data_IF_579132580259
#
_entry.id   IF_579132580259
#
_cell.length_a   1.000
_cell.length_b   1.000
_cell.length_c   1.000
_cell.angle_alpha   90.00
_cell.angle_beta   90.00
_cell.angle_gamma   90.00
#
_symmetry.space_group_name_H-M   'P 1'
#
loop_
_entity.id
_entity.type
_entity.pdbx_description
1 polymer ?
#
# COMPACT_ATOMS: atom_id res chain seq x y z
N UNK A 1 -17.27 -4.61 3.45
CA UNK A 1 -18.37 -4.59 2.43
C UNK A 1 -19.18 -3.44 2.27
N UNK A 2 -20.07 -3.37 1.49
CA UNK A 2 -20.97 -2.22 1.55
C UNK A 2 -21.94 -2.20 2.15
N UNK A 3 -22.49 -1.10 2.58
CA UNK A 3 -23.07 -1.22 3.68
C UNK A 3 -23.55 -2.27 4.86
N UNK A 4 -22.57 -3.45 4.97
CA UNK A 4 -22.85 -4.17 6.13
C UNK A 4 -20.92 -4.50 6.43
N UNK A 5 -21.19 -4.76 7.85
CA UNK A 5 -20.61 -5.44 8.93
C UNK A 5 -20.39 -6.81 9.21
N UNK A 6 -21.73 -7.36 8.89
CA UNK A 6 -21.58 -8.92 9.81
C UNK A 6 -20.66 -9.74 8.83
N UNK A 7 -19.25 -9.81 8.26
CA UNK A 7 -18.71 -10.65 8.16
C UNK A 7 -17.69 -10.01 8.57
N UNK A 8 -17.33 -8.74 9.37
CA UNK A 8 -16.38 -8.09 9.96
C UNK A 8 -15.68 -9.01 10.86
N UNK A 9 -16.49 -9.47 11.93
CA UNK A 9 -16.08 -10.58 13.03
C UNK A 9 -15.33 -11.66 12.42
N UNK A 10 -16.24 -12.31 11.42
CA UNK A 10 -15.33 -13.51 10.99
C UNK A 10 -14.19 -13.29 10.18
N UNK A 11 -14.07 -11.68 9.35
CA UNK A 11 -12.86 -11.90 9.30
C UNK A 11 -11.77 -11.81 10.32
N UNK A 12 -11.78 -10.57 11.40
CA UNK A 12 -11.49 -10.71 12.16
C UNK A 12 -11.00 -11.81 13.03
N UNK A 13 -11.46 -12.75 13.07
CA UNK A 13 -11.15 -14.39 13.78
C UNK A 13 -10.25 -14.93 12.92
N UNK A 14 -10.40 -15.09 11.34
CA UNK A 14 -9.65 -15.64 10.92
C UNK A 14 -8.11 -15.02 10.60
N UNK A 15 -7.97 -13.57 10.59
CA UNK A 15 -7.02 -12.89 10.43
C UNK A 15 -6.15 -13.00 11.82
N UNK A 16 -6.82 -12.94 12.40
CA UNK A 16 -6.05 -12.93 14.02
C UNK A 16 -4.94 -14.51 14.39
N UNK A 17 -5.49 -15.29 13.62
CA UNK A 17 -5.10 -16.53 13.31
C UNK A 17 -3.84 -16.68 12.70
N UNK A 18 -3.71 -15.76 11.49
CA UNK A 18 -2.65 -15.18 10.44
C UNK A 18 -1.53 -14.11 11.10
N UNK A 19 -1.83 -13.58 12.29
CA UNK A 19 -1.11 -12.83 12.82
C UNK A 19 -1.52 -11.20 11.68
N UNK A 20 -2.77 -11.09 11.37
CA UNK A 20 -3.13 -10.03 10.84
C UNK A 20 -4.07 -9.44 11.80
N UNK A 21 -3.53 -7.36 11.57
CA UNK A 21 -4.63 -6.62 12.19
C UNK A 21 -5.74 -6.65 11.49
N UNK A 22 -7.27 -6.37 11.66
CA UNK A 22 -8.05 -5.86 10.96
C UNK A 22 -8.81 -4.86 11.47
N UNK A 23 -9.09 -3.57 11.26
CA UNK A 23 -9.86 -2.54 11.87
C UNK A 23 -10.87 -2.41 11.13
N UNK A 24 -12.34 -2.58 11.81
CA UNK A 24 -13.56 -3.10 11.23
C UNK A 24 -14.28 -1.66 10.69
N UNK A 25 -14.63 -2.50 9.14
CA UNK A 25 -15.52 -1.06 8.90
C UNK A 25 -16.10 -1.36 7.69
N UNK A 26 -16.89 -0.31 6.90
CA UNK A 26 -17.86 -0.94 6.39
C UNK A 26 -17.73 0.59 5.13
N UNK A 27 -17.99 0.17 4.05
CA UNK A 27 -18.22 1.21 2.75
C UNK A 27 -19.57 1.20 2.86
N UNK A 28 -20.36 2.85 2.97
CA UNK A 28 -21.55 3.23 2.58
C UNK A 28 -21.93 3.75 1.72
N UNK A 29 -22.61 3.60 0.73
CA UNK A 29 -23.25 4.39 -0.28
C UNK A 29 -24.49 5.24 0.11
N UNK A 30 -24.11 7.08 -0.16
CA UNK A 30 -24.70 7.67 0.52
C UNK A 30 -26.25 7.86 -0.17
N UNK A 31 -26.94 8.50 -0.29
CA UNK A 31 -28.16 9.35 -0.89
C UNK A 31 -28.16 9.74 -2.06
N UNK A 32 -26.71 10.29 -2.28
CA UNK A 32 -25.95 11.21 -3.68
C UNK A 32 -25.19 9.91 -4.28
N UNK A 33 -25.79 9.15 -3.74
CA UNK A 33 -24.51 7.59 -4.23
C UNK A 33 -23.05 8.06 -3.90
N UNK A 34 -22.36 8.37 -3.36
CA UNK A 34 -21.09 8.99 -3.22
C UNK A 34 -20.78 7.44 -2.01
N UNK A 35 -19.45 7.06 -1.79
CA UNK A 35 -18.74 5.70 -0.99
C UNK A 35 -18.70 6.41 -0.14
N UNK A 36 -18.55 6.53 0.90
CA UNK A 36 -18.01 6.88 1.94
C UNK A 36 -17.39 5.55 3.26
N UNK A 37 -16.00 5.28 2.86
CA UNK A 37 -15.23 4.69 4.17
C UNK A 37 -15.64 4.68 5.47
N UNK A 38 -16.10 3.99 6.31
CA UNK A 38 -16.33 4.10 7.96
C UNK A 38 -15.11 3.16 8.68
N UNK A 39 -14.31 3.78 8.79
CA UNK A 39 -13.65 3.21 10.10
C UNK A 39 -13.43 2.83 11.09
N UNK A 40 -14.24 1.79 11.90
CA UNK A 40 -14.24 1.91 13.24
C UNK A 40 -13.80 1.03 14.68
N UNK A 41 -13.72 1.87 15.64
CA UNK A 41 -12.81 1.18 16.41
C UNK A 41 -13.03 -0.09 17.09
N UNK A 42 -13.99 -0.89 17.15
CA UNK A 42 -14.72 -2.22 17.48
C UNK A 42 -16.22 -2.72 16.63
N UNK A 43 -15.88 -4.21 16.85
CA UNK A 43 -16.96 -4.84 16.22
C UNK A 43 -18.53 -3.85 16.44
N UNK A 44 -18.11 -4.06 17.72
CA UNK A 44 -19.86 -3.35 18.49
C UNK A 44 -20.24 -2.02 17.54
N UNK A 45 -19.28 -1.04 17.37
CA UNK A 45 -19.62 0.10 16.63
C UNK A 45 -20.18 0.08 15.52
N UNK A 46 -19.04 -1.05 14.81
CA UNK A 46 -19.19 -1.31 13.32
C UNK A 46 -20.68 -2.07 13.23
N UNK A 47 -21.37 -2.82 14.00
CA UNK A 47 -22.51 -3.35 13.93
C UNK A 47 -23.56 -2.49 14.42
N UNK A 48 -23.67 -1.31 15.07
CA UNK A 48 -23.75 -0.24 15.83
C UNK A 48 -24.62 0.82 14.14
N UNK A 49 -23.51 1.21 13.97
CA UNK A 49 -23.64 1.75 12.20
C UNK A 49 -24.43 1.34 11.31
N UNK A 50 -24.12 -0.41 11.36
CA UNK A 50 -24.98 -1.23 10.61
C UNK A 50 -26.38 -1.33 10.68
N UNK A 51 -26.65 -1.17 12.30
CA UNK A 51 -27.79 -1.37 12.32
C UNK A 51 -28.81 0.41 12.14
N UNK A 52 -27.95 0.86 12.02
CA UNK A 52 -28.17 2.52 11.54
C UNK A 52 -28.50 2.57 9.94
N UNK A 53 -27.58 2.07 9.40
CA UNK A 53 -27.59 2.29 8.07
C UNK A 53 -29.01 1.58 7.45
N UNK A 54 -29.05 -0.01 7.76
CA UNK A 54 -30.16 -1.34 7.41
C UNK A 54 -31.47 -0.31 7.17
N UNK A 55 -31.75 0.45 8.37
CA UNK A 55 -33.13 1.00 8.36
C UNK A 55 -33.28 2.16 7.31
N UNK A 56 -32.24 2.97 7.35
CA UNK A 56 -32.47 3.85 6.17
C UNK A 56 -31.99 3.45 4.34
N UNK A 57 -31.57 1.58 4.15
CA UNK A 57 -31.55 1.08 3.24
C UNK A 57 -32.63 0.27 2.67
N UNK A 58 -33.08 1.44 1.83
CA UNK A 58 -34.71 0.36 0.83
C UNK A 58 -34.33 -0.44 0.14
N UNK A 59 -35.30 -1.38 0.29
CA UNK A 59 -35.36 -2.52 -0.94
C UNK A 59 -34.73 -3.44 -0.47
N UNK A 60 -34.87 -4.63 -1.30
CA UNK A 60 -34.28 -6.21 -0.89
C UNK A 60 -33.16 -6.41 -1.88
N UNK A 61 -32.81 -7.69 -1.81
CA UNK A 61 -31.78 -8.39 -2.65
C UNK A 61 -32.61 -9.06 -3.39
N UNK A 62 -32.49 -8.96 -4.70
CA UNK A 62 -32.56 -9.91 -6.05
C UNK A 62 -31.44 -10.41 -6.32
N UNK A 63 -31.83 -12.22 -5.70
CA UNK A 63 -30.15 -13.01 -5.70
C UNK A 63 -30.61 -13.53 -7.35
N UNK A 64 -31.29 -13.18 -8.29
CA UNK A 64 -31.23 -13.12 -9.58
C UNK A 64 -30.33 -12.43 -10.17
N UNK A 65 -30.40 -11.19 -9.92
CA UNK A 65 -29.90 -9.93 -10.46
C UNK A 65 -28.62 -9.55 -9.92
N UNK A 66 -28.64 -9.46 -8.23
CA UNK A 66 -26.99 -8.78 -8.10
C UNK A 66 -26.69 -10.52 -7.03
N UNK A 67 -26.94 -11.76 -7.19
CA UNK A 67 -26.01 -12.64 -6.46
C UNK A 67 -26.53 -12.52 -4.82
N UNK A 68 -26.17 -13.70 -4.48
CA UNK A 68 -26.16 -14.23 -2.86
C UNK A 68 -25.36 -13.57 -2.15
N UNK A 69 -26.00 -13.09 -1.02
CA UNK A 69 -25.16 -12.27 0.00
C UNK A 69 -24.75 -12.87 1.13
N UNK A 70 -23.78 -13.48 1.19
CA UNK A 70 -23.48 -14.55 2.61
C UNK A 70 -22.98 -14.02 3.81
N UNK A 71 -23.43 -14.87 4.69
CA UNK A 71 -23.06 -14.35 5.77
C UNK A 71 -21.87 -15.23 6.37
N UNK A 72 -20.74 -15.42 6.82
CA UNK A 72 -20.02 -16.63 6.98
C UNK A 72 -19.38 -16.64 7.96
N UNK A 73 -18.83 -17.39 8.88
CA UNK A 73 -18.08 -17.64 9.57
C UNK A 73 -16.58 -17.72 9.33
N UNK A 74 -15.16 -17.62 10.02
CA UNK A 74 -14.07 -17.53 9.88
C UNK A 74 -13.66 -19.10 9.35
N UNK A 75 -13.86 -19.81 8.49
CA UNK A 75 -14.03 -20.92 7.83
C UNK A 75 -14.55 -20.62 6.63
N UNK A 76 -15.47 -19.66 6.39
CA UNK A 76 -16.20 -19.66 5.36
C UNK A 76 -17.76 -20.73 5.14
N UNK A 77 -17.71 -21.05 5.96
CA UNK A 77 -18.84 -21.49 6.36
C UNK A 77 -19.92 -20.57 6.32
N UNK A 78 -21.33 -20.75 5.25
CA UNK A 78 -22.74 -20.07 5.42
C UNK A 78 -23.34 -20.72 6.52
N UNK A 79 -23.46 -19.06 7.29
CA UNK A 79 -23.99 -19.25 8.47
C UNK A 79 -25.83 -18.72 8.17
N UNK A 80 -25.50 -17.49 6.90
CA UNK A 80 -27.00 -17.33 6.39
C UNK A 80 -26.77 -16.30 5.37
N UNK A 81 -27.98 -15.69 5.13
CA UNK A 81 -27.94 -15.03 3.73
C UNK A 81 -28.76 -13.21 4.05
N UNK A 82 -28.45 -12.30 4.02
CA UNK A 82 -29.21 -11.06 3.54
C UNK A 82 -29.31 -10.61 2.81
N UNK A 83 -30.83 -10.29 3.40
CA UNK A 83 -32.05 -9.92 2.27
C UNK A 83 -31.87 -8.17 1.90
N UNK A 84 -30.84 -7.58 2.80
CA UNK A 84 -30.62 -6.13 2.23
C UNK A 84 -30.26 -5.73 0.68
N UNK A 85 -30.70 -4.88 0.09
CA UNK A 85 -30.02 -4.39 -1.06
C UNK A 85 -28.69 -4.07 -0.76
N UNK A 86 -27.55 -4.71 -0.77
CA UNK A 86 -26.43 -4.18 -0.10
C UNK A 86 -25.60 -3.00 -1.14
N UNK A 87 -25.39 -3.63 -2.48
CA UNK A 87 -25.18 -2.29 -3.41
C UNK A 87 -25.89 -1.35 -3.30
N UNK A 88 -27.55 -1.26 -3.09
CA UNK A 88 -28.00 0.25 -2.73
C UNK A 88 -27.71 1.30 -2.39
N UNK A 89 -27.82 2.25 -2.40
CA UNK A 89 -27.66 3.79 -2.05
C UNK A 89 -29.06 3.73 -0.95
N UNK A 90 -28.31 4.57 0.71
CA UNK A 90 -28.72 4.79 1.29
C UNK A 90 -30.32 6.21 1.39
N UNK A 91 -30.74 6.20 2.08
CA UNK A 91 -31.94 7.40 2.03
C UNK A 91 -31.17 8.64 3.17
N UNK A 92 -29.76 8.16 3.79
CA UNK A 92 -28.94 9.47 4.14
C UNK A 92 -27.97 10.29 3.42
N UNK A 93 -28.07 11.38 3.32
CA UNK A 93 -27.41 12.18 2.98
C UNK A 93 -25.60 12.08 3.38
N UNK A 94 -24.77 12.38 2.06
CA UNK A 94 -22.93 12.24 2.70
C UNK A 94 -22.96 12.62 4.44
N UNK A 95 -23.77 13.90 4.46
CA UNK A 95 -22.75 14.36 5.82
C UNK A 95 -23.92 13.68 7.14
N UNK A 96 -25.08 13.17 6.20
CA UNK A 96 -25.86 12.19 7.36
C UNK A 96 -24.52 11.17 7.76
N UNK A 97 -24.27 10.62 6.58
CA UNK A 97 -23.42 9.34 7.21
C UNK A 97 -21.97 9.77 7.49
N UNK A 98 -21.21 10.48 7.49
CA UNK A 98 -20.29 11.02 7.79
C UNK A 98 -20.45 10.80 9.35
N UNK A 99 -21.79 12.07 9.67
CA UNK A 99 -22.24 12.20 11.07
C UNK A 99 -22.47 10.97 12.03
N UNK A 100 -22.76 9.80 11.48
CA UNK A 100 -23.08 8.26 11.73
C UNK A 100 -21.92 7.69 12.07
N UNK A 101 -21.30 7.73 11.28
CA UNK A 101 -19.70 7.26 11.27
C UNK A 101 -19.08 7.65 12.82
N UNK A 102 -19.20 9.59 12.99
CA UNK A 102 -18.10 10.16 13.59
C UNK A 102 -19.29 9.94 15.68
N UNK A 103 -20.52 9.42 15.30
CA UNK A 103 -21.41 9.55 16.06
C UNK A 103 -20.83 8.12 17.46
N UNK A 104 -19.98 7.27 16.47
CA UNK A 104 -19.38 6.22 17.20
C UNK A 104 -18.20 5.98 16.84
N UNK A 105 -17.43 7.16 17.08
CA UNK A 105 -15.99 7.58 17.40
C UNK A 105 -15.13 7.18 16.31
N UNK A 106 -15.72 7.10 14.92
CA UNK A 106 -15.52 6.60 13.48
C UNK A 106 -14.11 7.44 13.10
N UNK A 107 -13.68 6.72 12.19
CA UNK A 107 -13.32 7.93 10.99
C UNK A 107 -13.89 7.66 9.78
N UNK A 108 -14.48 8.90 8.73
CA UNK A 108 -14.90 8.88 7.98
C UNK A 108 -13.84 9.22 6.66
N UNK A 109 -13.81 8.17 5.53
CA UNK A 109 -12.96 8.25 4.30
C UNK A 109 -13.76 8.25 3.39
N UNK A 110 -13.51 9.76 2.13
CA UNK A 110 -14.49 9.49 1.07
C UNK A 110 -13.67 8.74 0.16
N UNK A 111 -14.38 7.49 -0.36
CA UNK A 111 -13.91 6.47 -0.96
C UNK A 111 -13.69 7.13 -2.68
N UNK A 112 -12.06 6.46 -2.58
CA UNK A 112 -11.98 6.66 -4.36
C UNK A 112 -12.15 7.85 -5.54
N UNK A 113 -12.28 8.61 -4.71
CA UNK A 113 -12.48 10.30 -5.14
C UNK A 113 -12.40 11.04 -6.52
N UNK A 114 -11.09 10.41 -7.15
CA UNK A 114 -11.30 10.08 -8.69
C UNK A 114 -12.00 9.33 -9.45
N UNK A 115 -12.72 8.22 -9.08
CA UNK A 115 -13.59 7.83 -9.81
C UNK A 115 -14.91 8.86 -10.39
N UNK A 116 -15.99 8.57 -11.76
CA UNK A 116 -16.45 8.97 -12.35
C UNK A 116 -17.87 8.62 -11.47
N UNK A 117 -17.56 7.39 -11.38
CA UNK A 117 -18.73 6.62 -10.63
C UNK A 117 -18.84 6.74 -9.05
N UNK A 118 -19.69 6.41 -8.44
CA UNK A 118 -19.92 6.87 -6.76
C UNK A 118 -18.48 7.35 -5.84
N UNK A 119 -17.58 8.33 -6.88
CA UNK A 119 -16.43 9.14 -6.04
C UNK A 119 -17.26 10.68 -5.96
N UNK A 120 -17.05 11.10 -4.82
CA UNK A 120 -17.71 12.35 -3.89
C UNK A 120 -17.42 13.23 -4.71
N UNK A 121 -16.07 13.66 -5.95
CA UNK A 121 -16.06 14.52 -7.33
C UNK A 121 -16.89 14.29 -8.35
N UNK A 122 -16.97 12.76 -8.88
CA UNK A 122 -17.76 12.35 -9.91
C UNK A 122 -19.39 12.79 -9.40
N UNK A 123 -19.39 12.64 -8.38
CA UNK A 123 -21.00 13.02 -8.10
C UNK A 123 -21.23 14.33 -7.85
N UNK A 124 -20.78 15.09 -7.07
CA UNK A 124 -21.05 16.67 -6.70
C UNK A 124 -20.42 17.28 -7.29
N UNK A 125 -19.25 17.06 -7.61
CA UNK A 125 -18.23 18.00 -9.01
C UNK A 125 -17.27 18.79 -8.04
N UNK A 126 -17.29 18.38 -6.38
CA UNK A 126 -16.59 18.91 -5.67
C UNK A 126 -16.55 18.16 -4.35
N UNK A 127 -15.80 18.16 -3.37
CA UNK A 127 -15.85 18.04 -2.22
C UNK A 127 -16.62 18.80 -1.38
N UNK A 128 -17.53 18.62 -0.39
CA UNK A 128 -18.82 19.74 0.29
C UNK A 128 -18.13 20.64 1.35
N UNK A 129 -17.69 21.81 1.08
CA UNK A 129 -17.16 22.80 2.33
C UNK A 129 -17.36 22.54 3.43
N UNK A 130 -16.49 22.07 4.56
CA UNK A 130 -17.27 21.93 5.92
C UNK A 130 -17.13 20.57 6.07
N UNK A 131 -17.63 19.09 5.37
CA UNK A 131 -17.95 18.05 5.35
C UNK A 131 -16.25 17.27 6.30
N UNK A 132 -16.58 16.89 7.55
CA UNK A 132 -15.66 16.35 8.11
C UNK A 132 -15.14 15.10 7.89
N UNK A 133 -14.63 15.55 7.07
CA UNK A 133 -14.14 14.20 6.55
C UNK A 133 -12.45 13.61 7.34
N UNK A 134 -12.06 12.62 7.59
CA UNK A 134 -10.94 12.15 8.59
C UNK A 134 -9.87 11.92 7.51
N UNK A 135 -9.87 11.63 6.09
CA UNK A 135 -8.57 11.78 5.21
C UNK A 135 -9.73 11.66 3.38
N UNK A 136 -9.15 11.54 2.27
CA UNK A 136 -9.52 11.13 1.23
C UNK A 136 -8.98 9.65 0.78
N UNK A 137 -9.73 9.27 0.25
CA UNK A 137 -8.97 8.21 -0.54
C UNK A 137 -8.70 7.87 -2.64
N UNK A 138 -7.94 7.28 -3.04
CA UNK A 138 -7.96 7.64 -4.37
C UNK A 138 -7.90 6.02 -4.72
N UNK A 139 -8.70 6.04 -5.61
CA UNK A 139 -8.14 5.36 -6.96
C UNK A 139 -7.01 3.99 -7.29
N UNK A 140 -7.00 3.11 -7.44
CA UNK A 140 -5.49 2.82 -8.05
C UNK A 140 -5.03 3.07 -9.11
N UNK A 141 -5.83 4.00 -10.10
CA UNK A 141 -5.58 4.69 -11.08
C UNK A 141 -4.91 6.41 -10.97
N UNK A 142 -4.76 6.63 -10.00
CA UNK A 142 -4.22 7.49 -9.48
C UNK A 142 -2.69 7.48 -8.43
N UNK A 143 -1.74 8.48 -8.87
CA UNK A 143 -1.04 8.49 -8.06
C UNK A 143 -1.12 9.34 -6.99
N UNK A 144 -0.51 9.36 -5.96
CA UNK A 144 -0.48 10.20 -4.93
C UNK A 144 0.31 11.42 -5.20
N UNK A 145 1.25 11.66 -5.68
CA UNK A 145 1.56 13.02 -6.04
C UNK A 145 0.82 13.87 -6.81
N UNK A 146 0.12 13.26 -7.55
CA UNK A 146 -0.73 13.77 -8.91
C UNK A 146 -2.55 13.89 -7.84
N UNK A 147 -2.64 12.54 -7.13
CA UNK A 147 -4.03 13.72 -6.29
C UNK A 147 -3.52 14.89 -5.16
N UNK A 148 -2.56 14.97 -4.57
CA UNK A 148 -1.90 16.04 -4.10
C UNK A 148 -1.88 17.35 -4.42
N UNK A 149 -1.55 17.11 -5.67
CA UNK A 149 -1.85 18.67 -6.49
C UNK A 149 -3.27 19.00 -7.19
N UNK A 150 -4.00 17.81 -7.08
CA UNK A 150 -5.46 17.96 -7.40
C UNK A 150 -6.73 18.10 -6.37
N UNK A 151 -6.75 17.69 -5.70
CA UNK A 151 -7.50 17.14 -4.26
C UNK A 151 -7.04 18.14 -3.39
N UNK A 152 -5.68 17.94 -2.57
CA UNK A 152 -5.38 18.50 -1.44
C UNK A 152 -3.65 19.29 -1.67
N UNK A 153 -3.83 20.46 -2.77
CA UNK A 153 -2.93 21.32 -2.62
C UNK A 153 -1.93 21.91 -1.96
N UNK A 154 -2.88 21.66 -0.60
CA UNK A 154 -2.50 22.72 0.50
C UNK A 154 -2.70 21.80 1.78
N UNK A 155 -2.57 20.29 1.30
CA UNK A 155 -2.72 19.34 2.68
C UNK A 155 -3.61 19.16 3.39
N UNK A 156 -5.16 19.55 2.62
CA UNK A 156 -6.54 19.44 3.22
C UNK A 156 -6.63 18.59 4.00
N UNK A 157 -6.18 17.57 2.88
CA UNK A 157 -6.57 16.09 4.00
C UNK A 157 -5.45 15.49 3.23
N UNK A 158 -5.50 14.02 4.22
CA UNK A 158 -4.55 13.05 4.15
C UNK A 158 -5.07 12.33 2.75
N UNK A 159 -4.47 11.52 2.24
CA UNK A 159 -4.24 11.06 1.29
C UNK A 159 -4.23 9.24 1.15
N UNK A 160 -5.03 8.21 0.93
CA UNK A 160 -5.15 7.45 0.85
C UNK A 160 -5.12 6.18 -0.28
N UNK A 161 -4.71 5.52 -0.43
CA UNK A 161 -4.95 4.08 -1.77
C UNK A 161 -5.31 3.12 -1.10
N UNK A 162 -6.17 2.23 -1.85
CA UNK A 162 -6.47 0.92 -1.41
C UNK A 162 -6.57 0.10 -2.51
N UNK A 163 -7.10 -1.11 -2.91
CA UNK A 163 -7.03 -1.93 -4.09
C UNK A 163 -8.61 -1.91 -4.72
N UNK A 164 -9.13 -1.45 -3.55
CA UNK A 164 -10.85 -2.15 -3.93
C UNK A 164 -11.17 -3.26 -4.40
N UNK A 165 -10.55 -4.42 -3.63
CA UNK A 165 -10.57 -5.61 -4.30
C UNK A 165 -12.28 -6.46 -3.70
N UNK A 166 -12.62 -6.90 -5.05
CA UNK A 166 -14.03 -7.85 -5.23
C UNK A 166 -13.14 -8.96 -5.29
N UNK A 167 -12.21 -9.70 -5.02
CA UNK A 167 -12.12 -10.71 -5.48
C UNK A 167 -10.84 -11.17 -4.55
N UNK A 168 -10.71 -12.25 -3.66
CA UNK A 168 -9.10 -12.12 -3.07
C UNK A 168 -7.53 -12.22 -3.63
N UNK A 169 -7.50 -12.62 -4.51
CA UNK A 169 -6.51 -11.88 -5.61
C UNK A 169 -6.26 -11.20 -5.94
N UNK A 170 -7.12 -9.67 -5.79
CA UNK A 170 -7.19 -8.33 -5.44
C UNK A 170 -6.33 -7.42 -4.39
N UNK A 171 -5.99 -8.42 -3.54
CA UNK A 171 -6.34 -7.68 -2.34
C UNK A 171 -4.60 -7.45 -2.29
N UNK A 172 -4.42 -6.12 -2.03
CA UNK A 172 -3.59 -5.59 -1.76
C UNK A 172 -2.52 -5.01 -3.60
N UNK A 173 -3.52 -5.07 -4.33
CA UNK A 173 -3.30 -4.06 -5.66
C UNK A 173 -3.28 -3.06 -5.64
N UNK A 174 -3.22 -2.16 -4.38
CA UNK A 174 -2.71 -0.88 -4.43
C UNK A 174 -3.16 -0.92 -2.70
N UNK A 175 -2.41 -0.04 -1.97
CA UNK A 175 -2.17 -0.03 -0.32
C UNK A 175 -1.32 1.70 -0.32
N UNK A 176 -2.14 1.92 1.26
CA UNK A 176 -1.50 2.75 1.98
C UNK A 176 -0.16 2.29 2.62
N UNK A 177 0.67 3.12 3.05
CA UNK A 177 1.51 2.70 3.95
C UNK A 177 1.68 3.55 4.84
N UNK A 178 1.47 3.35 6.03
CA UNK A 178 1.67 3.48 7.52
C UNK A 178 2.18 3.47 8.46
N UNK A 179 3.42 4.25 9.03
CA UNK A 179 4.42 3.94 10.18
C UNK A 179 3.18 4.35 11.87
N UNK A 180 3.24 3.20 12.24
CA UNK A 180 2.49 3.28 13.91
C UNK A 180 2.95 2.37 14.67
N UNK A 181 2.59 2.38 16.07
CA UNK A 181 3.19 1.64 16.63
C UNK A 181 2.31 0.60 16.83
N UNK A 182 1.08 0.56 16.63
CA UNK A 182 0.08 -0.64 16.66
C UNK A 182 -1.23 -0.71 15.45
N UNK A 183 -1.50 -1.58 15.33
CA UNK A 183 -2.99 -1.33 14.00
C UNK A 183 -4.18 -1.51 14.40
N UNK A 184 -4.12 0.15 15.28
CA UNK A 184 -5.65 0.83 15.69
C UNK A 184 -6.06 1.69 14.95
N UNK A 185 -7.45 1.68 15.66
CA UNK A 185 -8.44 3.52 15.09
C UNK A 185 -7.55 4.78 15.36
N UNK A 186 -6.81 4.79 17.04
CA UNK A 186 -6.51 5.92 17.51
C UNK A 186 -5.18 5.73 16.82
N UNK A 187 -4.47 4.91 16.28
CA UNK A 187 -2.86 4.87 15.71
C UNK A 187 -3.20 5.83 14.04
N UNK A 188 -4.15 5.21 13.77
CA UNK A 188 -4.84 5.81 12.12
C UNK A 188 -4.64 6.87 12.47
N UNK A 189 -5.72 7.70 13.14
CA UNK A 189 -6.10 8.79 13.40
C UNK A 189 -4.71 10.01 14.02
N UNK A 190 -3.68 9.08 14.68
CA UNK A 190 -2.81 9.95 14.65
C UNK A 190 -1.90 9.94 13.71
N UNK A 191 -1.74 8.97 12.43
CA UNK A 191 -1.33 8.51 11.21
C UNK A 191 -1.61 9.69 10.57
N UNK A 192 -3.04 9.92 10.08
CA UNK A 192 -3.69 10.69 9.32
C UNK A 192 -2.78 12.40 9.56
N UNK A 193 -3.10 12.56 10.97
CA UNK A 193 -2.48 13.82 11.17
C UNK A 193 -1.52 14.07 11.68
N UNK A 194 -0.44 13.09 11.14
CA UNK A 194 1.30 13.35 11.62
C UNK A 194 1.37 13.60 13.23
N UNK A 195 0.92 12.99 13.65
CA UNK A 195 1.17 13.30 15.36
C UNK A 195 2.15 12.53 16.04
N UNK A 196 2.65 12.82 17.21
CA UNK A 196 2.95 11.47 17.66
C UNK A 196 4.46 10.80 17.10
N UNK A 197 4.82 11.12 16.06
CA UNK A 197 5.47 10.31 14.74
C UNK A 197 4.89 9.54 14.14
N UNK A 198 3.81 9.08 14.17
CA UNK A 198 2.75 8.29 12.94
C UNK A 198 2.75 9.59 12.16
N UNK A 199 2.52 8.45 10.71
CA UNK A 199 2.36 9.27 9.66
C UNK A 199 1.83 8.14 8.32
N UNK A 200 1.17 9.12 7.23
CA UNK A 200 1.51 8.54 5.86
C UNK A 200 2.86 8.41 5.50
N UNK A 201 3.73 7.33 5.20
CA UNK A 201 4.36 7.62 4.26
C UNK A 201 4.36 7.39 2.85
N UNK A 202 3.74 6.70 2.50
CA UNK A 202 3.17 6.73 0.98
C UNK A 202 2.19 5.82 0.58
N UNK A 203 2.21 5.55 -1.18
CA UNK A 203 0.91 4.32 -1.20
C UNK A 203 0.91 4.69 -2.79
N UNK A 204 0.50 3.39 -3.35
CA UNK A 204 -0.03 3.28 -4.85
C UNK A 204 -0.21 1.79 -4.98
N UNK A 205 0.24 1.20 -6.85
CA UNK A 205 0.20 0.19 -6.86
C UNK A 205 1.56 -0.62 -6.90
N UNK A 206 1.77 -2.01 -6.28
CA UNK A 206 2.89 -3.06 -6.56
C UNK A 206 3.03 -3.10 -7.75
N UNK A 207 2.41 -2.92 -9.13
CA UNK A 207 2.89 -3.19 -10.10
C UNK A 207 3.37 -1.76 -11.38
N UNK A 208 3.06 -0.72 -10.72
CA UNK A 208 3.32 0.66 -11.50
C UNK A 208 4.98 0.88 -11.03
N UNK A 209 5.17 0.53 -10.11
CA UNK A 209 6.15 0.97 -9.41
C UNK A 209 7.40 -0.19 -9.29
N UNK A 210 8.67 0.00 -9.51
CA UNK A 210 9.80 -1.17 -9.17
C UNK A 210 10.43 -0.50 -8.03
N UNK A 211 9.96 0.41 -7.14
CA UNK A 211 10.18 0.44 -5.69
C UNK A 211 9.60 -0.67 -4.78
N UNK A 212 8.26 -0.63 -5.31
CA UNK A 212 7.68 -2.30 -4.15
C UNK A 212 7.47 -3.28 -4.42
N UNK A 213 8.21 -3.57 -6.26
CA UNK A 213 8.73 -5.01 -5.67
C UNK A 213 9.91 -5.03 -5.15
N UNK A 214 11.18 -4.39 -5.23
CA UNK A 214 12.06 -3.94 -4.28
C UNK A 214 11.82 -4.03 -2.98
N UNK A 215 10.77 -3.15 -2.13
CA UNK A 215 10.40 -3.39 -0.53
C UNK A 215 9.80 -5.28 -0.90
N UNK A 216 8.75 -5.86 -1.57
CA UNK A 216 8.28 -6.94 -1.30
C UNK A 216 9.53 -7.73 -1.00
N UNK A 217 10.53 -7.75 -2.26
CA UNK A 217 12.11 -8.64 -1.81
C UNK A 217 12.60 -8.50 -0.54
N UNK A 218 12.72 -7.03 -0.11
CA UNK A 218 13.16 -6.93 0.90
C UNK A 218 12.29 -7.53 2.29
N UNK A 219 11.70 -7.49 1.85
CA UNK A 219 10.52 -8.06 3.39
C UNK A 219 10.64 -8.97 3.52
N UNK A 220 10.65 -10.11 2.15
CA UNK A 220 11.11 -11.67 1.75
C UNK A 220 11.79 -11.93 2.89
N UNK A 221 12.89 -11.09 2.67
CA UNK A 221 14.60 -11.31 3.30
C UNK A 221 14.31 -11.01 4.61
N UNK A 222 13.91 -10.25 5.09
CA UNK A 222 13.55 -10.00 6.59
C UNK A 222 12.73 -11.29 7.59
N UNK A 223 11.79 -11.71 6.66
CA UNK A 223 11.05 -12.84 7.02
C UNK A 223 11.85 -14.06 7.00
N UNK A 224 12.78 -14.46 6.00
CA UNK A 224 13.91 -15.19 6.01
C UNK A 224 15.03 -15.09 6.93
N UNK A 225 14.91 -14.27 7.94
CA UNK A 225 15.66 -14.00 9.00
C UNK A 225 17.01 -13.39 8.76
N UNK A 226 17.22 -12.49 8.03
CA UNK A 226 17.97 -11.70 7.15
C UNK A 226 18.55 -11.03 8.43
N UNK A 227 19.29 -10.06 8.92
CA UNK A 227 19.80 -9.20 9.95
C UNK A 227 21.05 -8.15 9.00
N UNK A 228 21.20 -8.34 7.39
CA UNK A 228 21.36 -7.80 6.76
C UNK A 228 21.15 -7.88 5.36
N UNK A 229 20.59 -6.28 4.73
CA UNK A 229 20.06 -6.46 3.30
C UNK A 229 20.54 -5.30 2.61
N UNK A 230 21.39 -5.90 1.22
CA UNK A 230 21.76 -4.70 0.35
C UNK A 230 20.85 -4.53 -0.18
N UNK A 231 20.37 -3.64 -0.95
CA UNK A 231 19.43 -3.10 -2.33
C UNK A 231 20.80 -1.79 -3.29
N UNK A 232 20.68 -2.40 -4.05
CA UNK A 232 21.68 -1.67 -5.38
C UNK A 232 20.55 -1.33 -6.55
N UNK A 233 20.73 -0.27 -6.96
CA UNK A 233 19.80 0.42 -8.10
C UNK A 233 20.94 0.80 -8.92
N UNK A 234 21.02 0.14 -10.34
CA UNK A 234 22.36 0.77 -11.32
C UNK A 234 21.50 1.40 -12.82
N UNK A 235 21.48 2.43 -12.72
CA UNK A 235 21.29 2.86 -14.10
C UNK A 235 22.53 3.12 -15.02
N UNK A 236 22.58 2.87 -16.44
CA UNK A 236 23.13 3.11 -17.33
C UNK A 236 22.70 3.02 -18.39
N UNK A 237 22.60 4.39 -18.40
CA UNK A 237 22.22 4.85 -19.93
C UNK A 237 22.61 4.76 -21.03
N UNK A 238 24.23 4.54 -21.01
CA UNK A 238 25.12 4.23 -22.40
C UNK A 238 24.86 3.09 -22.47
N UNK A 239 24.40 1.87 -21.76
CA UNK A 239 24.18 0.68 -22.30
C UNK A 239 22.46 0.37 -22.35
N UNK A 240 22.00 1.23 -22.05
CA UNK A 240 20.46 0.78 -21.88
C UNK A 240 19.92 -0.07 -21.09
N UNK A 241 20.22 -0.12 -19.95
CA UNK A 241 20.50 -0.95 -19.11
C UNK A 241 20.05 -0.43 -17.63
N UNK A 242 18.87 -0.82 -17.35
CA UNK A 242 18.85 -0.58 -15.96
C UNK A 242 18.91 -2.30 -14.57
N UNK A 243 19.35 -2.12 -13.60
CA UNK A 243 19.52 -3.70 -12.99
C UNK A 243 19.28 -3.46 -11.23
N UNK A 244 18.46 -3.79 -11.22
CA UNK A 244 18.04 -3.67 -9.76
C UNK A 244 18.66 -5.11 -9.01
N UNK A 245 19.15 -4.76 -7.40
CA UNK A 245 19.94 -6.12 -7.03
C UNK A 245 19.43 -6.42 -5.77
N UNK A 246 18.83 -7.26 -5.05
CA UNK A 246 18.96 -7.03 -3.79
C UNK A 246 19.38 -8.34 -3.29
N UNK A 247 20.24 -8.14 -1.75
CA UNK A 247 21.01 -9.38 -1.26
C UNK A 247 20.81 -9.18 0.09
N UNK A 248 20.51 -10.50 0.43
CA UNK A 248 20.56 -11.11 2.05
C UNK A 248 20.95 -11.78 2.65
N UNK A 249 21.22 -11.98 4.11
CA UNK A 249 22.16 -12.90 4.68
C UNK A 249 21.04 -13.88 5.78
N UNK A 250 20.13 -13.91 4.73
CA UNK A 250 18.89 -14.79 5.48
C UNK A 250 19.18 -16.69 5.18
N UNK A 251 17.94 -17.46 6.13
CA UNK A 251 18.26 -18.73 5.91
C UNK A 251 18.78 -19.36 4.73
N UNK A 252 18.14 -18.67 3.19
CA UNK A 252 18.46 -18.98 2.36
C UNK A 252 17.42 -19.98 1.44
N UNK A 253 17.56 -20.45 0.52
CA UNK A 253 16.67 -21.70 -0.20
C UNK A 253 17.19 -22.42 -0.55
N UNK A 254 16.34 -24.09 -0.57
CA UNK A 254 17.36 -25.11 -1.33
C UNK A 254 16.98 -25.00 -2.55
N UNK A 255 17.17 -26.38 -2.90
CA UNK A 255 17.53 -26.38 -5.01
C UNK A 255 15.85 -26.58 -4.99
N UNK A 256 14.83 -27.20 -4.78
CA UNK A 256 13.69 -27.22 -5.01
C UNK A 256 12.87 -25.96 -5.17
N UNK A 257 12.84 -25.04 -3.70
CA UNK A 257 12.47 -23.99 -3.30
C UNK A 257 12.72 -22.88 -4.34
N UNK A 258 14.63 -22.90 -4.38
CA UNK A 258 14.52 -21.87 -5.87
C UNK A 258 14.24 -22.12 -7.11
N UNK A 259 14.08 -23.51 -7.72
CA UNK A 259 13.45 -23.65 -8.75
C UNK A 259 12.28 -23.12 -9.03
N UNK A 260 11.70 -23.32 -8.03
CA UNK A 260 10.31 -22.56 -7.55
C UNK A 260 9.35 -21.15 -7.10
N UNK A 261 11.08 -20.42 -6.91
CA UNK A 261 10.56 -19.04 -6.05
C UNK A 261 10.18 -18.04 -7.03
N UNK A 262 10.31 -18.36 -8.48
CA UNK A 262 9.10 -17.15 -9.36
C UNK A 262 8.43 -17.82 -9.81
N UNK A 263 8.03 -18.73 -9.84
CA UNK A 263 6.31 -19.41 -9.95
C UNK A 263 5.15 -18.60 -9.56
N UNK A 264 4.50 -17.90 -9.69
CA UNK A 264 3.55 -17.64 -9.20
C UNK A 264 2.37 -18.28 -8.19
N UNK A 265 2.41 -19.21 -7.97
CA UNK A 265 1.75 -20.41 -7.67
C UNK A 265 2.56 -21.27 -6.59
N UNK A 266 3.57 -20.56 -6.04
CA UNK A 266 4.54 -21.16 -5.51
C UNK A 266 4.58 -19.76 -4.47
N UNK A 267 5.08 -20.60 -3.16
CA UNK A 267 5.08 -19.33 -1.77
C UNK A 267 5.36 -20.58 -0.59
N UNK A 268 6.41 -20.21 0.21
CA UNK A 268 6.44 -20.94 1.38
C UNK A 268 6.42 -20.24 2.65
N UNK A 269 4.93 -19.43 2.78
CA UNK A 269 4.02 -18.69 3.45
C UNK A 269 2.46 -19.30 3.53
N UNK A 270 2.88 -20.08 4.90
CA UNK A 270 1.09 -20.76 5.23
C UNK A 270 0.32 -19.78 5.21
N UNK A 271 0.30 -18.29 5.10
CA UNK A 271 -0.90 -17.46 5.47
C UNK A 271 -1.17 -16.73 4.27
N UNK A 272 -0.29 -16.78 2.76
CA UNK A 272 -0.75 -16.50 1.58
C UNK A 272 -0.67 -17.46 0.72
N UNK A 273 -1.71 -18.21 -0.27
CA UNK A 273 -1.54 -19.21 -1.46
C UNK A 273 -0.85 -18.67 -2.84
N UNK A 274 -0.32 -17.37 -2.11
CA UNK A 274 0.37 -16.99 -3.87
C UNK A 274 1.36 -16.20 -3.40
N UNK A 275 2.79 -16.59 -4.05
CA UNK A 275 4.02 -15.99 -3.80
C UNK A 275 4.37 -14.77 -4.92
N UNK A 276 3.84 -13.89 -4.90
CA UNK A 276 3.58 -13.01 -5.95
C UNK A 276 4.92 -11.97 -6.07
N UNK A 277 5.63 -11.66 -4.96
CA UNK A 277 6.62 -10.94 -5.37
C UNK A 277 7.82 -10.83 -6.41
N UNK A 278 8.46 -11.87 -6.05
CA UNK A 278 9.53 -12.55 -7.03
C UNK A 278 9.03 -13.13 -8.41
N UNK A 279 7.91 -13.34 -8.57
CA UNK A 279 6.90 -13.83 -10.10
C UNK A 279 6.48 -12.34 -10.68
N UNK A 280 6.18 -11.58 -10.37
CA UNK A 280 5.98 -9.89 -11.03
C UNK A 280 7.13 -9.14 -11.35
N UNK A 281 8.00 -9.49 -10.30
CA UNK A 281 9.43 -8.99 -10.27
C UNK A 281 9.91 -9.25 -11.76
N UNK A 282 10.01 -10.39 -12.29
CA UNK A 282 9.86 -11.51 -13.45
C UNK A 282 9.26 -10.81 -14.51
N UNK A 283 7.98 -11.29 -14.32
CA UNK A 283 7.40 -10.94 -15.51
C UNK A 283 7.82 -8.72 -16.04
N UNK A 284 7.56 -8.03 -14.94
CA UNK A 284 7.98 -6.66 -15.36
C UNK A 284 9.52 -6.69 -15.91
N UNK A 285 10.45 -7.28 -15.30
CA UNK A 285 11.93 -7.77 -15.86
C UNK A 285 11.55 -8.30 -17.98
N UNK A 286 10.89 -9.28 -17.78
CA UNK A 286 10.52 -10.30 -19.17
C UNK A 286 10.24 -9.24 -20.08
N UNK A 287 8.68 -8.79 -19.28
CA UNK A 287 7.82 -7.51 -20.46
C UNK A 287 8.82 -6.20 -20.92
N UNK A 288 9.75 -5.95 -20.45
CA UNK A 288 10.70 -5.18 -20.97
C UNK A 288 12.22 -5.84 -21.63
N UNK A 289 12.36 -7.08 -21.99
CA UNK A 289 13.18 -7.43 -22.94
C UNK A 289 14.55 -7.86 -21.60
N UNK A 290 14.30 -7.87 -20.38
CA UNK A 290 15.57 -8.02 -19.22
C UNK A 290 15.17 -9.23 -18.86
N UNK A 291 15.65 -9.57 -17.33
CA UNK A 291 15.25 -10.74 -17.02
C UNK A 291 15.59 -10.65 -15.28
N UNK A 292 14.84 -11.68 -14.35
CA UNK A 292 15.07 -11.74 -13.52
C UNK A 292 15.84 -13.61 -12.72
N UNK A 293 17.12 -12.87 -12.38
CA UNK A 293 18.70 -13.79 -11.83
C UNK A 293 17.92 -14.09 -10.33
N UNK A 294 18.11 -15.06 -9.67
CA UNK A 294 18.05 -15.62 -8.49
C UNK A 294 18.90 -17.05 -7.96
N UNK A 295 20.20 -16.49 -7.24
CA UNK A 295 21.24 -17.22 -6.59
C UNK A 295 21.07 -17.12 -4.72
N UNK A 296 20.74 -18.20 -4.36
CA UNK A 296 20.54 -18.74 -2.84
C UNK A 296 21.51 -20.30 -2.49
N UNK A 297 21.08 -20.29 -1.46
CA UNK A 297 22.22 -21.55 -0.78
C UNK A 297 21.99 -21.96 0.46
N UNK A 298 21.13 -22.67 1.20
CA UNK A 298 20.98 -22.52 2.82
C UNK A 298 21.88 -22.31 3.63
N UNK A 299 21.38 -21.28 4.45
CA UNK A 299 22.49 -20.31 5.35
C UNK A 299 23.27 -19.71 4.96
N UNK A 300 23.15 -19.72 3.66
CA UNK A 300 24.31 -18.46 2.59
C UNK A 300 23.46 -16.71 2.43
N UNK A 301 22.02 -17.44 2.37
CA UNK A 301 21.01 -16.03 2.21
C UNK A 301 20.15 -16.03 0.56
N UNK A 302 20.27 -15.07 0.27
CA UNK A 302 19.79 -14.58 -1.46
C UNK A 302 20.42 -13.51 -2.21
N UNK A 303 20.25 -13.86 -3.14
CA UNK A 303 20.77 -12.43 -4.38
C UNK A 303 19.65 -12.39 -5.33
N UNK A 304 18.82 -11.32 -5.37
CA UNK A 304 17.74 -11.41 -6.32
C UNK A 304 18.36 -10.66 -7.64
N UNK A 305 18.49 -10.77 -9.13
CA UNK A 305 19.33 -9.68 -9.50
C UNK A 305 17.70 -9.39 -10.82
N UNK A 306 17.22 -8.15 -10.76
CA UNK A 306 16.14 -7.85 -12.17
C UNK A 306 16.70 -6.76 -12.83
N UNK A 307 16.88 -7.14 -14.30
CA UNK A 307 17.59 -6.29 -15.33
C UNK A 307 16.54 -5.80 -16.43
N UNK A 308 16.55 -4.65 -16.55
CA UNK A 308 15.73 -4.21 -17.61
C UNK A 308 16.35 -3.04 -18.56
N UNK A 309 15.76 -2.88 -19.93
CA UNK A 309 15.85 -2.15 -20.96
C UNK A 309 15.54 -0.61 -20.06
N UNK A 310 17.12 0.12 -19.88
CA UNK A 310 16.23 1.61 -19.40
C UNK A 310 15.62 2.70 -19.68
N UNK A 311 15.43 2.39 -21.35
CA UNK A 311 14.28 3.17 -22.79
C UNK A 311 13.24 2.15 -22.87
N UNK A 312 12.68 1.25 -22.42
CA UNK A 312 11.54 0.67 -22.67
C UNK A 312 10.52 1.58 -22.16
N UNK A 313 9.73 1.24 -22.90
CA UNK A 313 8.00 2.09 -23.37
C UNK A 313 7.62 1.75 -22.28
N UNK A 314 7.42 -0.25 -22.06
CA UNK A 314 6.67 -0.23 -20.58
C UNK A 314 7.08 -0.58 -19.42
N UNK A 315 8.52 0.03 -19.39
CA UNK A 315 9.75 -0.50 -17.94
C UNK A 315 8.91 0.35 -17.51
N UNK A 316 8.27 -0.01 -16.08
CA UNK A 316 7.80 0.81 -15.05
C UNK A 316 8.67 1.70 -14.37
N UNK A 317 9.06 2.75 -13.79
CA UNK A 317 9.56 3.87 -13.47
C UNK A 317 10.36 3.53 -11.66
N UNK A 318 11.10 4.16 -11.89
CA UNK A 318 11.77 3.10 -10.48
C UNK A 318 11.50 3.41 -9.44
N UNK A 319 10.58 5.15 -9.20
CA UNK A 319 9.45 5.43 -8.14
C UNK A 319 9.88 5.71 -6.86
N UNK A 320 9.39 5.79 -5.74
CA UNK A 320 8.80 5.86 -4.76
C UNK A 320 9.91 5.30 -3.90
N UNK A 321 11.61 5.60 -3.91
CA UNK A 321 12.38 4.94 -3.05
C UNK A 321 12.55 5.65 -1.78
N UNK A 322 12.28 7.00 -1.48
CA UNK A 322 12.11 7.95 -0.21
C UNK A 322 11.41 6.68 0.84
N UNK A 323 9.92 6.74 0.12
CA UNK A 323 9.02 5.75 0.81
C UNK A 323 9.09 4.21 1.52
N UNK A 324 10.00 3.63 -0.02
CA UNK A 324 10.05 2.16 0.35
C UNK A 324 11.49 1.87 1.34
N UNK A 325 12.41 2.90 1.07
CA UNK A 325 13.35 2.38 2.55
C UNK A 325 12.86 3.53 3.74
N UNK A 326 12.44 4.51 3.39
CA UNK A 326 11.53 4.76 5.04
C UNK A 326 10.89 3.70 6.03
N UNK A 327 10.44 2.86 4.89
CA UNK A 327 9.08 1.53 5.28
C UNK A 327 10.46 0.94 6.12
N UNK A 328 11.16 0.21 5.20
CA UNK A 328 12.13 -0.91 5.78
C UNK A 328 12.92 -0.16 7.06
N UNK A 329 13.33 0.85 7.18
CA UNK A 329 14.18 1.41 8.11
C UNK A 329 13.36 1.69 9.30
N UNK A 330 12.25 1.93 9.30
CA UNK A 330 11.50 2.50 10.47
C UNK A 330 10.66 1.14 10.69
N UNK A 331 10.19 0.26 9.69
CA UNK A 331 9.66 -0.76 10.57
C UNK A 331 10.78 -1.70 10.91
N UNK A 332 11.92 -1.68 10.70
CA UNK A 332 12.50 -2.73 10.55
C UNK A 332 14.16 -2.13 11.71
N UNK A 333 14.03 -1.57 12.40
CA UNK A 333 15.12 -0.50 12.96
C UNK A 333 16.32 -1.81 13.50
N UNK A 334 16.28 -2.88 13.74
CA UNK A 334 17.57 -3.74 13.61
C UNK A 334 17.81 -4.81 12.94
N UNK A 335 17.30 -4.14 11.80
CA UNK A 335 18.40 -4.39 10.43
C UNK A 335 18.98 -3.89 9.81
N UNK A 336 20.06 -4.17 9.40
CA UNK A 336 21.06 -3.63 8.77
C UNK A 336 20.96 -3.25 7.19
N UNK A 337 20.40 -2.34 6.89
CA UNK A 337 20.34 -1.94 5.52
C UNK A 337 20.98 -1.40 5.05
N UNK A 338 21.66 -1.67 3.73
CA UNK A 338 23.13 -0.98 3.21
C UNK A 338 22.06 -0.35 1.94
N UNK A 339 21.84 0.67 1.35
CA UNK A 339 21.60 1.48 -0.26
C UNK A 339 22.38 1.78 -0.70
N UNK A 340 22.36 1.79 -2.18
CA UNK A 340 23.17 2.41 -3.10
C UNK A 340 22.27 2.58 -4.41
N UNK A 341 21.85 3.26 -4.45
CA UNK A 341 21.53 4.18 -6.67
C UNK A 341 22.42 4.93 -7.17
N UNK A 342 22.84 4.15 -8.12
CA UNK A 342 23.91 4.72 -8.62
C UNK A 342 23.40 5.39 -10.63
N UNK A 343 23.38 6.36 -11.14
CA UNK A 343 23.85 6.61 -12.40
C UNK A 343 24.53 6.95 -12.65
N UNK A 344 24.93 6.04 -13.99
CA UNK A 344 26.50 6.12 -14.19
C UNK A 344 27.02 6.31 -13.38
N UNK A 345 28.18 7.43 -13.27
CA UNK A 345 29.31 7.63 -12.34
C UNK A 345 29.17 7.96 -10.68
N UNK A 346 27.72 8.68 -10.93
CA UNK A 346 27.26 9.11 -9.69
C UNK A 346 26.43 8.10 -8.42
N UNK A 347 26.72 7.86 -7.40
CA UNK A 347 25.58 7.15 -6.60
C UNK A 347 25.36 8.11 -5.52
N UNK A 348 24.09 7.68 -5.09
CA UNK A 348 23.67 8.30 -3.50
C UNK A 348 24.15 6.78 -2.31
N UNK A 349 24.58 6.89 -1.96
CA UNK A 349 24.70 5.67 -1.03
C UNK A 349 24.59 5.79 0.52
N UNK A 350 23.67 4.97 1.16
CA UNK A 350 22.70 4.74 2.65
C UNK A 350 23.74 3.52 3.36
N UNK A 351 24.31 3.66 4.43
CA UNK A 351 24.46 2.77 5.37
C UNK A 351 23.54 3.11 6.77
N UNK A 352 22.92 2.50 7.10
CA UNK A 352 21.76 2.43 8.36
C UNK A 352 22.14 2.36 9.76
N UNK A 353 23.46 1.84 9.88
CA UNK A 353 24.54 1.81 10.67
C UNK A 353 25.19 3.33 11.25
N UNK A 354 25.38 4.09 10.06
CA UNK A 354 25.47 5.47 10.20
C UNK A 354 24.73 6.50 10.89
N UNK A 355 23.05 6.07 10.61
CA UNK A 355 22.08 6.79 10.97
C UNK A 355 22.47 7.25 12.16
N UNK A 356 22.44 7.06 13.42
CA UNK A 356 22.65 7.11 14.41
C UNK A 356 23.76 8.15 14.65
N UNK A 357 24.85 7.88 14.60
CA UNK A 357 25.99 8.78 14.50
C UNK A 357 25.83 9.93 13.63
N UNK A 358 25.26 9.64 12.98
CA UNK A 358 24.63 11.41 11.83
C UNK A 358 23.50 11.74 12.59
N UNK A 359 23.18 11.49 13.81
CA UNK A 359 22.17 11.78 14.48
C UNK A 359 20.43 12.14 14.13
N UNK A 360 20.54 10.79 13.30
CA UNK A 360 19.17 10.13 12.71
C UNK A 360 18.76 9.23 13.51
N UNK A 361 17.85 8.99 14.33
CA UNK A 361 17.36 8.55 15.15
C UNK A 361 15.63 7.73 14.65
N UNK A 362 15.82 6.42 14.01
CA UNK A 362 14.36 6.51 13.25
C UNK A 362 13.67 5.46 14.16
N UNK A 363 13.78 6.14 15.46
CA UNK A 363 13.06 5.17 16.40
C UNK A 363 12.06 6.61 17.12
N UNK A 364 12.38 7.91 16.48
CA UNK A 364 11.56 9.12 17.24
C UNK A 364 11.31 9.94 15.85
N UNK A 365 10.46 10.71 16.12
CA UNK A 365 9.58 11.26 14.94
C UNK A 365 10.41 12.13 14.33
N UNK A 366 11.29 13.01 14.82
CA UNK A 366 12.13 14.06 14.53
C UNK A 366 13.35 13.49 13.83
N UNK A 367 13.94 11.80 14.04
CA UNK A 367 15.27 11.27 13.32
C UNK A 367 14.34 10.90 11.85
N UNK A 368 12.73 10.14 11.73
CA UNK A 368 12.32 9.83 10.79
C UNK A 368 12.05 11.38 10.04
N UNK A 369 11.21 12.46 10.55
CA UNK A 369 11.67 13.65 9.50
C UNK A 369 13.35 13.84 8.90
N UNK A 370 14.29 13.33 9.66
CA UNK A 370 15.71 13.79 9.26
C UNK A 370 15.80 12.99 8.10
N UNK A 371 15.26 11.61 8.53
CA UNK A 371 15.82 10.43 7.54
C UNK A 371 15.20 10.62 5.99
N UNK A 372 13.37 11.07 6.17
CA UNK A 372 12.97 11.63 4.89
C UNK A 372 13.93 12.93 4.40
N UNK A 373 14.21 13.73 5.28
CA UNK A 373 14.77 15.22 4.41
C UNK A 373 15.62 14.29 3.48
N UNK A 374 16.98 13.80 4.37
CA UNK A 374 18.27 13.09 3.54
C UNK A 374 18.15 12.36 2.40
N UNK A 375 16.98 11.23 2.25
CA UNK A 375 16.50 10.30 1.31
C UNK A 375 15.91 11.26 0.23
N UNK A 376 15.27 12.07 0.47
CA UNK A 376 15.07 13.00 -0.62
C UNK A 376 15.76 14.02 -1.03
N UNK A 377 16.56 14.52 -0.44
CA UNK A 377 18.03 15.31 -1.05
C UNK A 377 18.76 14.72 -1.97
N UNK A 378 19.22 13.10 -1.03
CA UNK A 378 19.80 12.71 -1.68
C UNK A 378 19.17 11.93 -3.22
N UNK A 379 18.44 11.38 -3.62
CA UNK A 379 17.56 11.26 -5.11
C UNK A 379 17.75 12.36 -5.36
N UNK A 380 17.08 13.75 -4.89
CA UNK A 380 16.60 14.80 -5.88
C UNK A 380 18.32 15.51 -6.76
N UNK A 381 19.34 15.37 -5.77
CA UNK A 381 20.68 15.38 -6.27
C UNK A 381 21.17 14.86 -7.14
N UNK A 382 20.96 12.98 -7.28
CA UNK A 382 21.20 12.42 -8.24
C UNK A 382 20.61 12.33 -9.60
N UNK A 383 19.15 12.67 -9.35
CA UNK A 383 18.56 12.97 -10.74
C UNK A 383 18.02 14.55 -11.37
N UNK A 384 18.74 15.48 -11.08
CA UNK A 384 18.74 16.62 -11.27
C UNK A 384 19.83 17.11 -11.64
N UNK A 385 20.74 16.79 -11.31
CA UNK A 385 22.51 16.87 -12.19
C UNK A 385 22.37 15.70 -13.41
N UNK A 386 21.55 14.82 -13.75
CA UNK A 386 20.95 13.84 -15.21
C UNK A 386 20.68 15.19 -16.37
N UNK A 387 19.95 16.20 -15.74
CA UNK A 387 19.08 16.96 -16.83
C UNK A 387 20.16 18.32 -16.86
N UNK A 388 21.13 18.68 -16.33
CA UNK A 388 22.21 20.04 -16.70
C UNK A 388 23.07 19.18 -17.49
N UNK A 389 23.26 17.77 -17.91
CA UNK A 389 24.26 16.89 -18.49
C UNK A 389 23.61 16.99 -19.99
N UNK A 390 22.36 17.12 -20.38
CA UNK A 390 21.65 16.90 -21.35
C UNK A 390 21.14 18.26 -22.43
N UNK A 391 21.21 19.40 -22.06
CA UNK A 391 21.09 21.22 -22.45
C UNK A 391 22.12 21.05 -23.50
N UNK A 392 23.55 20.51 -24.03
CA UNK A 392 23.99 21.01 -24.25
C UNK A 392 24.69 19.96 -26.08
N UNK A 393 23.37 20.29 -26.81
CA UNK A 393 23.65 19.68 -28.33
C UNK A 393 22.28 19.95 -29.11
N UNK A 394 22.17 20.86 -29.15
CA UNK A 394 21.32 21.23 -31.20
C UNK A 394 21.03 22.68 -30.73
N UNK A 395 22.02 23.59 -31.81
CA UNK A 395 21.04 24.38 -32.26
C UNK A 395 21.07 24.53 -33.81
#
# INVERSE_FOLDING_TARGET
DHNSAENVGAVQRAARAAGLAVIPGMEITSAEEVHILGLLPDLEAALALQSRIYKALPGHNDEEAFGVQVVTNEFAEVLGFNDHLLSGSTTLTVDEVVGAIHDLGGMAVASHVDREGFGIIGQLGFIPPGLPLDAIEISRHTTMPRARALYAPRGEYPILCASDAHRPEELGGAATFLLMEEATLEELRCAFAGKNGRTILGGGRPMEDLALHILDIAQNSIEAGADTIRIEISEAPGEDRLEIKVSDNGKGMDRETLARAADPFFTTRGTRKVGLGLSLMAAAAQATGGRLSITSSRGEGTTVIAEFKLGHIDRAPIGDLETTLMVLLAGHPGIHILFRHRIGKRSFDLDSADLISSGIDVSTPSGLAALRRMLRKGESDLIERRQAGGASGSH
#
